data_IF_970976826235
#
_entry.id   IF_970976826235
#
_cell.length_a   1.000
_cell.length_b   1.000
_cell.length_c   1.000
_cell.angle_alpha   90.00
_cell.angle_beta   90.00
_cell.angle_gamma   90.00
#
_symmetry.space_group_name_H-M   'P 1'
#
loop_
_entity.id
_entity.type
_entity.pdbx_description
1 polymer ?
#
# COMPACT_ATOMS: atom_id res chain seq x y z
N UNK A 1 33.82 0.70 -31.50
CA UNK A 1 32.75 0.80 -30.63
C UNK A 1 32.78 -0.16 -28.87
N UNK A 2 32.94 0.60 -27.87
CA UNK A 2 33.25 -0.41 -26.99
C UNK A 2 32.30 -0.55 -26.12
N UNK A 3 31.34 -1.79 -25.83
CA UNK A 3 30.40 -1.93 -25.30
C UNK A 3 30.58 -1.85 -23.40
N UNK A 4 30.41 -0.78 -22.97
CA UNK A 4 30.42 -0.88 -21.87
C UNK A 4 29.35 -1.71 -21.06
N UNK A 5 29.40 -3.10 -20.34
CA UNK A 5 28.92 -3.83 -19.34
C UNK A 5 28.77 -3.41 -18.12
N UNK A 6 27.03 -2.78 -17.97
CA UNK A 6 27.04 -2.11 -16.29
C UNK A 6 26.58 -3.42 -15.72
N UNK A 7 27.69 -4.36 -15.05
CA UNK A 7 26.88 -4.89 -14.15
C UNK A 7 26.65 -4.01 -12.69
N UNK A 8 25.44 -4.05 -12.44
CA UNK A 8 24.40 -3.68 -11.35
C UNK A 8 24.46 -5.04 -10.49
N UNK A 9 25.30 -4.60 -9.22
CA UNK A 9 25.44 -5.72 -7.90
C UNK A 9 23.95 -6.12 -7.85
N UNK A 10 24.00 -7.67 -7.80
CA UNK A 10 22.45 -7.72 -7.03
C UNK A 10 22.20 -7.59 -5.45
N UNK A 11 21.80 -7.42 -4.65
CA UNK A 11 21.78 -7.17 -3.63
C UNK A 11 21.04 -8.46 -2.81
N UNK A 12 22.37 -8.83 -2.52
CA UNK A 12 22.89 -9.75 -1.23
C UNK A 12 21.76 -9.67 -0.09
N UNK A 13 20.54 -10.28 0.23
CA UNK A 13 19.89 -9.89 1.62
C UNK A 13 20.87 -9.87 2.77
N UNK A 14 21.56 -9.44 3.04
CA UNK A 14 22.11 -9.57 4.89
C UNK A 14 21.12 -9.46 5.53
N UNK A 15 20.56 -10.65 6.81
CA UNK A 15 20.25 -10.65 7.31
C UNK A 15 19.66 -9.55 8.09
N UNK A 16 20.26 -8.55 8.78
CA UNK A 16 20.29 -8.33 10.51
C UNK A 16 20.59 -6.71 10.19
N UNK A 17 20.65 -5.67 8.56
CA UNK A 17 20.20 -4.46 8.43
C UNK A 17 18.88 -4.14 8.54
N UNK A 18 18.38 -3.45 9.55
CA UNK A 18 17.16 -2.45 9.07
C UNK A 18 17.12 -1.57 8.39
N UNK A 19 16.18 -1.73 7.46
CA UNK A 19 16.45 -1.05 6.00
C UNK A 19 15.80 0.28 6.49
N UNK A 20 16.75 1.26 6.48
CA UNK A 20 15.95 2.51 7.08
C UNK A 20 16.27 3.29 8.36
N UNK A 21 16.19 4.40 8.43
CA UNK A 21 16.59 5.54 9.78
C UNK A 21 15.00 5.18 10.21
N UNK A 22 14.97 4.73 11.18
CA UNK A 22 13.64 4.96 12.76
C UNK A 22 13.39 6.02 12.35
N UNK A 23 12.13 6.91 12.70
CA UNK A 23 11.65 8.11 13.30
C UNK A 23 10.92 7.27 14.17
N UNK A 24 10.96 7.95 15.66
CA UNK A 24 9.79 8.05 16.46
C UNK A 24 8.97 9.32 16.76
N UNK A 25 8.04 8.99 16.25
CA UNK A 25 6.69 10.22 16.10
C UNK A 25 6.25 10.99 17.41
N UNK A 26 6.83 10.41 18.49
CA UNK A 26 6.95 11.37 19.44
C UNK A 26 7.87 12.40 20.20
N UNK A 27 8.66 11.83 19.45
CA UNK A 27 10.10 12.72 19.61
C UNK A 27 9.83 14.08 18.21
N UNK A 28 8.97 14.08 17.45
CA UNK A 28 8.50 15.12 16.61
C UNK A 28 7.67 16.12 16.93
N UNK A 29 7.68 17.77 17.20
CA UNK A 29 7.26 18.86 17.98
C UNK A 29 5.99 18.54 17.26
N UNK A 30 5.40 18.55 15.83
CA UNK A 30 4.63 18.98 14.92
C UNK A 30 3.61 17.73 14.68
N UNK A 31 3.86 16.40 15.66
CA UNK A 31 2.87 15.32 15.19
C UNK A 31 1.94 15.52 16.22
N UNK A 32 0.37 15.47 15.80
CA UNK A 32 -0.51 15.49 16.55
C UNK A 32 -1.04 14.16 17.75
N UNK A 33 -1.17 14.45 18.93
CA UNK A 33 -2.04 13.37 20.19
C UNK A 33 -2.42 12.34 19.61
N UNK A 34 -3.44 12.46 18.04
CA UNK A 34 -3.96 11.16 17.57
C UNK A 34 -2.57 10.32 16.70
N UNK A 35 -1.87 10.72 16.27
CA UNK A 35 -1.14 10.36 15.14
C UNK A 35 -0.41 9.51 16.41
N UNK A 36 -0.15 10.05 17.70
CA UNK A 36 0.74 9.09 18.58
C UNK A 36 0.09 8.23 19.12
N UNK A 37 -1.10 8.57 19.80
CA UNK A 37 -2.08 7.49 20.00
C UNK A 37 -2.29 6.41 19.01
N UNK A 38 -2.42 6.68 17.65
CA UNK A 38 -2.60 5.51 16.86
C UNK A 38 -1.51 4.76 16.35
N UNK A 39 -0.47 5.20 17.02
CA UNK A 39 1.37 4.53 16.53
C UNK A 39 1.04 3.90 17.71
N UNK A 40 1.31 3.97 19.11
CA UNK A 40 1.86 3.49 19.97
C UNK A 40 0.72 3.26 21.12
N UNK A 41 -0.71 3.41 21.47
CA UNK A 41 -1.64 3.45 22.59
C UNK A 41 -2.86 3.44 22.00
N UNK A 42 -2.69 2.50 20.80
CA UNK A 42 -3.84 2.45 20.01
C UNK A 42 -5.05 1.57 20.65
N UNK A 43 -5.21 0.93 21.62
CA UNK A 43 -6.20 0.22 22.54
C UNK A 43 -7.15 1.41 23.13
N UNK A 44 -6.83 3.06 23.37
CA UNK A 44 -7.21 3.96 23.80
C UNK A 44 -8.39 4.46 21.87
N UNK A 45 -8.07 3.75 21.35
CA UNK A 45 -8.43 4.73 19.70
C UNK A 45 -9.87 3.64 19.26
N UNK A 46 -9.28 1.92 19.44
CA UNK A 46 -9.76 0.48 18.82
C UNK A 46 -11.14 0.57 18.37
N UNK A 47 -12.43 1.36 19.00
CA UNK A 47 -13.74 1.45 18.79
C UNK A 47 -13.86 2.56 17.78
N UNK A 48 -12.73 3.34 17.15
CA UNK A 48 -13.04 3.84 16.10
C UNK A 48 -12.46 3.16 14.35
N UNK A 49 -12.19 2.17 15.12
CA UNK A 49 -11.42 1.32 13.51
C UNK A 49 -11.82 -0.16 13.80
N UNK A 50 -11.45 -0.53 12.31
CA UNK A 50 -11.72 -2.15 11.98
C UNK A 50 -10.92 -3.04 12.39
N UNK A 51 -9.97 -2.49 12.90
CA UNK A 51 -8.68 -3.47 13.69
C UNK A 51 -7.73 -3.04 13.83
N UNK A 52 -6.83 -3.32 15.37
CA UNK A 52 -5.19 -3.10 15.59
C UNK A 52 -4.40 -3.11 14.31
N UNK A 53 -3.70 -2.04 13.86
CA UNK A 53 -2.98 -2.01 12.87
C UNK A 53 -1.59 -2.62 12.67
N UNK A 54 -1.12 -2.65 14.19
CA UNK A 54 0.05 -3.45 14.31
C UNK A 54 -0.47 -5.23 14.74
N UNK A 55 -1.19 -5.94 14.16
CA UNK A 55 -1.51 -7.09 14.80
C UNK A 55 -2.19 -7.90 14.01
N UNK A 56 -1.57 -8.59 12.78
CA UNK A 56 -1.44 -9.16 11.49
C UNK A 56 -2.80 -10.22 11.29
N UNK A 57 -3.06 -11.29 12.50
CA UNK A 57 -3.93 -11.86 13.50
C UNK A 57 -5.22 -10.53 12.57
N UNK A 58 -5.95 -9.63 13.30
CA UNK A 58 -6.78 -8.58 13.15
C UNK A 58 -7.20 -8.03 11.73
N UNK A 59 -5.90 -8.27 11.17
CA UNK A 59 -6.26 -8.43 9.50
C UNK A 59 -7.09 -9.12 8.88
N UNK A 60 -6.39 -10.52 9.28
CA UNK A 60 -7.18 -11.63 9.19
C UNK A 60 -8.29 -11.73 8.57
N UNK A 61 -8.66 -11.38 9.94
CA UNK A 61 -10.70 -11.06 10.60
C UNK A 61 -11.19 -10.50 9.14
N UNK A 62 -10.80 -9.00 9.45
CA UNK A 62 -11.39 -7.89 8.00
C UNK A 62 -10.90 -8.59 6.65
N UNK A 63 -10.46 -9.13 6.74
CA UNK A 63 -10.01 -9.82 4.76
C UNK A 63 -10.91 -10.67 4.83
N UNK A 64 -11.58 -11.33 5.93
CA UNK A 64 -12.04 -12.70 5.64
C UNK A 64 -13.76 -11.91 5.60
N UNK A 65 -13.87 -11.49 6.59
CA UNK A 65 -15.42 -10.52 6.30
C UNK A 65 -15.66 -9.66 5.18
N UNK A 66 -14.73 -9.09 4.45
CA UNK A 66 -14.54 -8.53 3.28
C UNK A 66 -14.96 -9.88 2.19
N UNK A 67 -13.92 -10.96 1.88
CA UNK A 67 -14.82 -11.93 1.43
C UNK A 67 -15.74 -12.40 1.72
N UNK A 68 -16.84 -12.12 2.78
CA UNK A 68 -18.13 -12.71 2.49
C UNK A 68 -18.96 -12.23 2.39
N UNK A 69 -18.19 -10.37 1.95
CA UNK A 69 -19.15 -9.58 1.16
C UNK A 69 -18.60 -8.94 -0.16
N UNK A 70 -18.21 -10.04 -0.96
CA UNK A 70 -17.97 -9.27 -2.45
C UNK A 70 -17.80 -8.24 -2.61
N UNK A 71 -16.98 -7.30 -3.09
CA UNK A 71 -17.55 -6.11 -4.30
C UNK A 71 -17.78 -6.53 -5.23
N UNK A 72 -19.00 -5.34 -6.16
CA UNK A 72 -19.32 -6.04 -7.57
C UNK A 72 -17.72 -5.86 -8.75
N UNK A 73 -18.02 -7.13 -9.66
CA UNK A 73 -17.22 -7.31 -10.21
C UNK A 73 -17.08 -6.38 -11.87
N UNK A 74 -18.03 -5.73 -11.58
CA UNK A 74 -18.07 -4.37 -12.60
C UNK A 74 -17.40 -3.12 -12.40
N UNK A 75 -16.69 -3.22 -11.17
CA UNK A 75 -15.51 -2.23 -10.80
C UNK A 75 -14.57 -2.79 -11.55
N UNK A 76 -14.03 -4.03 -11.15
CA UNK A 76 -13.11 -4.62 -11.86
C UNK A 76 -12.88 -4.30 -13.60
N UNK A 77 -14.47 -4.41 -14.27
CA UNK A 77 -14.12 -4.44 -15.70
C UNK A 77 -13.77 -2.75 -15.87
N UNK A 78 -14.64 -2.29 -15.18
CA UNK A 78 -14.44 -0.63 -14.94
C UNK A 78 -12.99 -0.13 -15.01
N UNK A 79 -12.28 -0.72 -14.12
CA UNK A 79 -10.93 -0.24 -13.73
C UNK A 79 -9.74 -0.80 -15.31
N UNK A 80 -10.24 -2.22 -15.34
CA UNK A 80 -9.39 -3.07 -17.11
C UNK A 80 -9.55 -1.81 -17.76
N UNK A 81 -10.97 -1.48 -17.97
CA UNK A 81 -10.97 -0.72 -19.54
C UNK A 81 -10.31 0.73 -19.37
N UNK A 82 -9.97 1.79 -17.87
CA UNK A 82 -9.18 2.95 -18.07
C UNK A 82 -8.16 2.41 -18.26
N UNK A 83 -7.46 1.67 -17.55
CA UNK A 83 -6.23 1.37 -17.96
C UNK A 83 -5.58 0.84 -19.35
N UNK A 84 -6.53 -0.13 -19.88
CA UNK A 84 -6.38 -0.13 -21.34
C UNK A 84 -6.50 1.01 -22.25
N UNK A 85 -7.52 2.19 -22.13
CA UNK A 85 -7.55 3.40 -22.56
C UNK A 85 -6.00 4.33 -22.41
N UNK A 86 -5.53 4.19 -21.57
CA UNK A 86 -4.34 4.08 -21.00
C UNK A 86 -3.10 4.33 -21.52
N UNK A 87 -3.07 2.75 -22.39
CA UNK A 87 -1.90 2.12 -22.40
C UNK A 87 -1.13 1.87 -21.20
N UNK A 88 -2.08 1.19 -20.05
CA UNK A 88 -1.50 0.73 -19.46
C UNK A 88 -0.54 -0.53 -19.11
N UNK A 89 0.55 -0.72 -18.07
CA UNK A 89 1.67 -2.09 -18.41
C UNK A 89 0.82 -2.94 -18.19
N UNK A 90 1.18 -4.50 -18.66
CA UNK A 90 0.64 -5.34 -18.62
C UNK A 90 0.40 -6.11 -16.81
N UNK A 91 1.34 -5.52 -16.21
CA UNK A 91 1.48 -6.04 -14.64
C UNK A 91 0.00 -5.00 -14.39
N UNK A 92 -0.21 -4.24 -14.18
CA UNK A 92 -1.10 -3.16 -13.86
C UNK A 92 -2.82 -3.54 -14.56
N UNK A 93 -2.53 -4.33 -16.06
CA UNK A 93 -3.49 -5.12 -16.21
C UNK A 93 -4.40 -6.55 -15.74
N UNK A 94 -3.29 -7.10 -15.25
CA UNK A 94 -2.80 -8.22 -14.81
C UNK A 94 -3.60 -8.32 -13.21
N UNK A 95 -3.15 -7.21 -12.52
CA UNK A 95 -3.64 -6.72 -11.31
C UNK A 95 -5.27 -6.15 -11.11
N UNK A 96 -5.58 -5.71 -12.34
CA UNK A 96 -6.81 -4.98 -12.47
C UNK A 96 -8.27 -6.19 -12.94
N UNK A 97 -7.57 -7.35 -13.74
CA UNK A 97 -8.41 -8.41 -13.46
C UNK A 97 -8.73 -9.12 -12.57
N UNK A 98 -7.67 -9.48 -11.82
CA UNK A 98 -7.76 -10.40 -10.60
C UNK A 98 -8.95 -9.65 -9.87
N UNK A 99 -8.89 -8.46 -10.12
CA UNK A 99 -10.43 -7.55 -9.00
C UNK A 99 -11.71 -8.10 -9.76
N UNK A 100 -11.68 -8.89 -10.71
CA UNK A 100 -13.22 -9.72 -11.50
C UNK A 100 -13.53 -11.02 -10.45
N UNK A 101 -12.33 -11.51 -9.87
CA UNK A 101 -12.60 -12.38 -8.66
C UNK A 101 -13.26 -12.04 -7.48
N UNK A 102 -14.22 -12.40 -7.15
CA UNK A 102 -15.08 -12.27 -6.10
C UNK A 102 -14.66 -12.39 -4.98
N UNK A 103 -13.54 -13.28 -4.73
CA UNK A 103 -13.07 -13.66 -3.60
C UNK A 103 -11.41 -12.65 -2.88
N UNK A 104 -11.40 -12.20 -4.36
CA UNK A 104 -10.13 -10.59 -4.27
C UNK A 104 -10.10 -9.63 -3.26
N UNK A 105 -9.34 -9.05 -2.14
CA UNK A 105 -9.30 -8.00 -2.01
C UNK A 105 -7.75 -7.33 -2.61
N UNK A 106 -8.40 -5.63 -2.08
CA UNK A 106 -7.22 -4.53 -2.57
C UNK A 106 -7.08 -4.30 -1.11
N UNK A 107 -5.61 -3.83 -1.25
CA UNK A 107 -5.22 -2.43 -0.50
C UNK A 107 -5.53 -1.25 -1.06
N UNK A 108 -5.97 -0.15 -0.52
CA UNK A 108 -6.41 1.15 -1.22
C UNK A 108 -5.86 2.31 -0.53
N UNK A 109 -5.64 2.86 -1.41
CA UNK A 109 -4.72 3.99 -1.15
C UNK A 109 -5.08 5.61 -1.51
N UNK A 110 -4.97 7.02 -1.38
CA UNK A 110 -5.16 8.13 -2.12
C UNK A 110 -4.45 9.35 -1.95
N UNK A 111 -4.61 10.22 -3.50
CA UNK A 111 -4.07 11.05 -3.27
C UNK A 111 -4.36 12.49 -4.35
N UNK A 112 -4.62 13.53 -3.74
CA UNK A 112 -5.57 14.48 -5.07
C UNK A 112 -4.13 14.12 -5.90
N UNK A 113 -4.32 14.25 -7.36
CA UNK A 113 -3.61 14.56 -8.56
C UNK A 113 -2.72 15.60 -8.71
N UNK A 114 -1.69 15.80 -8.26
CA UNK A 114 -0.82 17.04 -7.98
C UNK A 114 0.35 16.94 -9.13
N UNK A 115 0.33 18.30 -9.70
CA UNK A 115 1.36 18.16 -11.08
C UNK A 115 2.82 17.94 -10.93
N UNK A 116 2.97 16.86 -11.60
CA UNK A 116 4.58 16.33 -11.38
C UNK A 116 5.04 14.92 -10.61
N UNK A 117 3.65 14.32 -9.62
CA UNK A 117 3.39 13.55 -9.35
C UNK A 117 3.08 14.13 -7.71
N UNK A 118 2.97 15.48 -7.26
CA UNK A 118 2.71 16.10 -5.79
C UNK A 118 3.70 15.94 -4.98
N UNK A 119 3.20 15.74 -3.69
CA UNK A 119 4.21 16.01 -3.11
C UNK A 119 5.09 14.52 -3.02
N UNK A 120 6.30 13.90 -2.34
CA UNK A 120 6.82 12.97 -2.15
C UNK A 120 6.23 11.78 -1.26
N UNK A 121 5.21 12.07 -0.47
CA UNK A 121 4.49 11.38 0.22
C UNK A 121 3.19 10.54 -0.86
N UNK A 122 3.42 11.11 -2.36
CA UNK A 122 2.55 10.35 -2.39
C UNK A 122 2.77 9.01 -3.30
N UNK A 123 3.99 9.03 -3.39
CA UNK A 123 5.06 8.46 -3.88
C UNK A 123 5.09 7.40 -2.75
N UNK A 124 5.28 7.56 -1.68
CA UNK A 124 5.50 6.85 -0.28
C UNK A 124 4.38 6.25 -0.04
N UNK A 125 3.50 6.43 -0.14
CA UNK A 125 2.16 6.34 0.08
C UNK A 125 1.85 4.74 -1.08
N UNK A 126 2.12 5.40 -2.34
CA UNK A 126 2.04 4.16 -3.46
C UNK A 126 2.81 2.82 -2.89
N UNK A 127 4.37 3.30 -2.67
CA UNK A 127 5.11 1.67 -2.23
C UNK A 127 4.95 1.50 -1.20
N UNK A 128 4.49 1.88 -0.14
CA UNK A 128 3.57 1.20 1.36
C UNK A 128 2.17 0.17 1.00
N UNK A 129 1.42 1.16 0.04
CA UNK A 129 0.19 -0.45 -0.41
C UNK A 129 0.67 -1.39 -1.17
N UNK A 130 1.73 -0.72 -2.13
CA UNK A 130 2.37 -2.84 -2.92
C UNK A 130 3.49 -3.50 -1.75
N UNK A 131 3.89 -2.64 -0.66
CA UNK A 131 4.51 -3.71 0.10
C UNK A 131 3.69 -4.55 0.83
N UNK A 132 2.32 -4.23 1.38
CA UNK A 132 1.56 -4.35 2.59
C UNK A 132 1.02 -5.49 1.83
#
# INVERSE_FOLDING_TARGET
>A
MQQYNYNVPADSPQPNTPNGISIDFRELPWTSRFVNDYCYEFDQLQEFFLAHPQQSEAWKTVIDARRATPTDPAIGEVLVRQLQERGAPEAALSNANALLNKNSVAIVTGQQAGLFGGPLFTVLKALTTIKL
#
